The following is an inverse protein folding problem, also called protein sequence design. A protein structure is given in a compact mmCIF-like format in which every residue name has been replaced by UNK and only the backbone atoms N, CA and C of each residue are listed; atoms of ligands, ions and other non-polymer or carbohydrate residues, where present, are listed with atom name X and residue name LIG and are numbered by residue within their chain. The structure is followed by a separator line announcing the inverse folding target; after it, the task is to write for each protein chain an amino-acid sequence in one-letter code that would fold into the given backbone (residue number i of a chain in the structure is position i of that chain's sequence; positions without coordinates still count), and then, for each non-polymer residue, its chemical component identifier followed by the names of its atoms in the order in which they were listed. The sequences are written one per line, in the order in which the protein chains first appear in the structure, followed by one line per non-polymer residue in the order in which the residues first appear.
data_IF_069383781639
#
_entry.id   IF_069383781639
#
_cell.length_a   1.000
_cell.length_b   1.000
_cell.length_c   1.000
_cell.angle_alpha   90.00
_cell.angle_beta   90.00
_cell.angle_gamma   90.00
#
_symmetry.space_group_name_H-M   'P 1'
#
loop_
_entity.id
_entity.type
_entity.pdbx_description
1 polymer ?
#
# COMPACT_ATOMS: atom_id res chain seq x y z
N UNK A 1 0.58 -8.21 -10.05
CA UNK A 1 -0.12 -8.64 -10.64
C UNK A 1 0.47 -7.83 -11.86
N UNK A 2 0.53 -8.20 -12.78
CA UNK A 2 0.76 -7.60 -14.49
C UNK A 2 -0.30 -7.96 -15.51
N UNK A 3 -0.59 -6.93 -16.01
CA UNK A 3 -1.89 -7.22 -17.35
C UNK A 3 -1.28 -6.33 -18.49
N UNK A 4 -1.86 -6.28 -19.37
CA UNK A 4 -1.89 -5.36 -20.93
C UNK A 4 -3.57 -4.90 -21.32
N UNK A 5 -3.79 -3.55 -21.18
CA UNK A 5 -5.23 -3.51 -21.76
C UNK A 5 -5.56 -3.69 -23.14
N UNK A 6 -6.61 -3.42 -23.93
CA UNK A 6 -6.75 -4.01 -25.17
C UNK A 6 -6.30 -3.16 -26.30
N UNK A 7 -5.75 -2.23 -26.11
CA UNK A 7 -5.29 -1.08 -26.60
C UNK A 7 -3.45 -1.39 -26.39
N UNK A 8 -2.84 -2.20 -25.90
CA UNK A 8 -1.60 -2.36 -25.98
C UNK A 8 -0.37 -1.67 -24.47
N UNK A 9 -1.54 -0.52 -24.03
CA UNK A 9 -1.02 -0.60 -22.62
C UNK A 9 -0.76 -1.45 -21.34
N UNK A 10 0.45 -0.89 -20.44
CA UNK A 10 0.93 -2.16 -19.31
C UNK A 10 -0.07 -1.59 -18.25
N UNK A 11 -0.69 -2.36 -17.31
CA UNK A 11 -0.93 -2.13 -16.07
C UNK A 11 -0.33 -3.22 -15.38
N UNK A 12 0.19 -2.39 -13.67
CA UNK A 12 0.73 -3.34 -12.71
C UNK A 12 0.22 -2.76 -11.56
N UNK A 13 -0.79 -4.12 -11.02
CA UNK A 13 -1.87 -4.09 -9.80
C UNK A 13 -0.82 -4.34 -8.88
N UNK A 14 -0.35 -3.74 -7.51
CA UNK A 14 0.25 -3.98 -6.32
C UNK A 14 -1.14 -4.09 -5.28
N UNK A 15 -1.18 -5.13 -4.75
CA UNK A 15 -1.82 -5.63 -3.36
C UNK A 15 -0.50 -6.28 -1.89
N UNK A 16 -1.11 -5.75 -0.86
CA UNK A 16 -0.85 -5.59 0.43
C UNK A 16 -1.60 -6.17 1.36
N UNK A 17 -1.61 -6.81 1.87
CA UNK A 17 -2.36 -7.56 2.62
C UNK A 17 -1.61 -7.86 4.23
N UNK A 18 -1.80 -7.24 4.92
CA UNK A 18 -1.84 -6.89 6.10
C UNK A 18 -2.90 -7.70 7.34
N UNK A 19 -2.53 -9.12 7.56
CA UNK A 19 -2.93 -10.34 8.37
C UNK A 19 -2.19 -9.94 9.95
N UNK A 20 -2.99 -10.51 10.69
CA UNK A 20 -2.60 -10.61 12.11
C UNK A 20 -1.50 -11.67 12.22
N UNK A 21 -0.25 -12.00 11.75
CA UNK A 21 0.06 -13.63 12.07
C UNK A 21 1.06 -13.54 13.16
N UNK A 22 1.66 -14.27 13.47
CA UNK A 22 2.29 -14.70 14.83
C UNK A 22 3.60 -13.89 14.66
N UNK A 23 4.27 -13.57 13.87
CA UNK A 23 5.34 -13.25 13.51
C UNK A 23 5.11 -11.57 13.71
N UNK A 24 3.82 -10.39 13.18
CA UNK A 24 3.68 -9.26 13.26
C UNK A 24 3.33 -9.23 14.59
N UNK A 25 2.94 -10.51 15.22
CA UNK A 25 2.45 -10.23 16.66
C UNK A 25 3.71 -10.18 17.75
N UNK A 26 4.66 -10.37 17.36
CA UNK A 26 6.23 -10.83 17.96
C UNK A 26 6.78 -9.49 18.00
N UNK A 27 7.14 -9.03 16.99
CA UNK A 27 7.40 -7.77 16.34
C UNK A 27 7.01 -6.36 17.52
N UNK A 28 5.26 -6.50 17.20
CA UNK A 28 4.82 -5.73 18.07
C UNK A 28 5.44 -5.71 19.74
N UNK A 29 5.29 -7.10 20.34
CA UNK A 29 5.67 -7.34 21.30
C UNK A 29 6.88 -7.11 21.56
N UNK A 30 7.90 -6.62 20.58
CA UNK A 30 9.59 -6.38 21.13
C UNK A 30 9.46 -4.65 21.04
N UNK A 31 8.32 -4.01 20.49
CA UNK A 31 8.62 -2.64 20.43
C UNK A 31 8.07 -2.37 21.58
N UNK A 32 7.42 -3.06 22.73
CA UNK A 32 7.27 -2.71 23.71
C UNK A 32 6.07 -1.96 24.04
N UNK A 33 5.46 -1.69 25.55
CA UNK A 33 4.44 -0.74 25.45
C UNK A 33 4.23 0.74 24.78
N UNK A 34 3.59 1.20 23.62
CA UNK A 34 3.52 2.97 23.40
C UNK A 34 2.56 3.26 24.07
N UNK A 35 2.50 4.48 24.23
CA UNK A 35 1.24 5.23 24.66
C UNK A 35 1.47 6.00 23.01
N UNK A 36 -0.06 5.82 22.77
CA UNK A 36 -0.86 6.84 21.89
C UNK A 36 -0.11 6.05 20.54
N UNK A 37 0.14 4.62 20.76
CA UNK A 37 0.02 3.95 19.24
C UNK A 37 -1.24 2.85 19.17
N UNK A 38 -1.96 2.94 18.18
CA UNK A 38 -2.47 1.82 17.54
C UNK A 38 -1.96 1.19 16.37
N UNK A 39 -1.47 -0.42 16.56
CA UNK A 39 -1.10 -0.93 15.53
C UNK A 39 -2.55 -1.65 14.91
N UNK A 40 -2.24 -1.63 13.79
CA UNK A 40 -3.03 -2.57 12.52
C UNK A 40 -2.64 -3.40 12.63
N UNK A 41 -3.56 -4.55 12.85
CA UNK A 41 -3.51 -6.25 12.90
C UNK A 41 -4.06 -6.61 11.54
N UNK A 42 -5.54 -6.20 11.12
CA UNK A 42 -5.77 -6.32 9.53
C UNK A 42 -6.01 -5.21 8.85
N UNK A 43 -5.56 -5.48 7.52
CA UNK A 43 -6.23 -4.05 6.14
C UNK A 43 -5.03 -4.71 5.01
N UNK A 44 -6.03 -3.76 4.11
CA UNK A 44 -5.27 -4.32 2.69
C UNK A 44 -5.30 -2.95 2.08
N UNK A 45 -3.84 -2.59 1.10
CA UNK A 45 -3.95 -1.80 0.25
C UNK A 45 -3.62 -2.26 -1.13
N UNK A 46 -4.29 -1.51 -2.12
CA UNK A 46 -4.54 -1.49 -3.46
C UNK A 46 -4.03 -0.28 -4.28
N UNK A 47 -2.77 -0.82 -5.12
CA UNK A 47 -2.35 0.29 -5.95
C UNK A 47 -2.37 -0.22 -7.55
N UNK A 48 -2.96 0.63 -7.97
CA UNK A 48 -2.30 0.18 -9.92
C UNK A 48 -2.06 1.04 -10.76
N UNK A 49 -1.21 1.11 -10.96
CA UNK A 49 -0.15 1.68 -12.05
C UNK A 49 -0.73 1.64 -13.42
N UNK A 50 -1.03 2.71 -14.38
CA UNK A 50 -1.73 2.67 -15.80
C UNK A 50 -0.72 3.17 -16.93
N UNK A 51 -0.49 2.43 -17.48
CA UNK A 51 0.30 3.37 -18.90
C UNK A 51 -0.53 4.18 -19.56
N UNK A 52 -0.13 5.75 -19.48
CA UNK A 52 -1.06 6.28 -20.91
C UNK A 52 -0.23 6.75 -21.38
N UNK A 53 1.29 6.76 -21.44
CA UNK A 53 2.50 7.09 -22.28
C UNK A 53 3.48 7.23 -22.16
N UNK A 54 4.33 7.60 -22.75
CA UNK A 54 6.29 7.05 -22.50
C UNK A 54 6.80 7.89 -21.45
N UNK A 55 5.95 8.74 -20.96
CA UNK A 55 6.08 9.44 -19.76
C UNK A 55 5.36 9.29 -18.51
N UNK A 56 4.13 9.05 -18.49
CA UNK A 56 2.88 9.75 -17.65
C UNK A 56 2.63 8.20 -17.31
N UNK A 57 2.06 8.00 -16.22
CA UNK A 57 1.37 7.22 -15.30
C UNK A 57 0.30 7.41 -14.76
N UNK A 58 -1.41 6.81 -14.80
CA UNK A 58 -2.04 7.22 -13.72
C UNK A 58 -1.80 6.17 -12.76
N UNK A 59 -2.22 6.43 -11.62
CA UNK A 59 -1.82 5.95 -10.17
C UNK A 59 -3.25 6.16 -9.27
N UNK A 60 -3.90 4.92 -9.64
CA UNK A 60 -5.02 4.86 -8.67
C UNK A 60 -4.19 3.94 -6.86
N UNK A 61 -5.04 5.10 -6.06
CA UNK A 61 -4.58 3.99 -4.61
C UNK A 61 -5.62 4.01 -3.74
N UNK A 62 -6.81 2.86 -2.97
CA UNK A 62 -7.30 2.67 -2.53
C UNK A 62 -6.77 1.64 -1.16
N UNK A 63 -7.49 1.80 0.05
CA UNK A 63 -6.86 0.95 1.16
C UNK A 63 -8.14 0.81 1.91
N UNK A 64 -8.11 -0.39 2.57
CA UNK A 64 -9.38 -0.67 3.83
C UNK A 64 -8.70 -1.20 4.83
N UNK A 65 -9.33 -1.16 6.16
CA UNK A 65 -8.82 -1.51 7.36
C UNK A 65 -9.79 -1.92 8.39
N UNK A 66 -10.03 -2.93 9.11
CA UNK A 66 -11.39 -3.37 9.91
C UNK A 66 -11.53 -2.44 10.66
N UNK A 67 -10.76 -2.08 11.63
CA UNK A 67 -10.92 -1.02 12.72
C UNK A 67 -10.67 0.39 12.61
N UNK A 68 -10.46 1.05 11.31
CA UNK A 68 -11.27 2.23 10.90
C UNK A 68 -12.15 3.01 11.56
N UNK A 69 -13.26 2.35 11.76
CA UNK A 69 -15.12 2.77 11.71
C UNK A 69 -15.50 3.09 13.02
N UNK A 70 -14.96 2.62 14.40
CA UNK A 70 -15.26 2.98 15.64
C UNK A 70 -14.92 3.89 16.63
N UNK A 71 -13.68 4.52 16.46
CA UNK A 71 -12.79 5.19 16.98
C UNK A 71 -13.01 6.66 16.37
N UNK A 72 -14.31 7.14 16.89
CA UNK A 72 -14.49 8.71 16.62
C UNK A 72 -13.74 9.99 16.16
N UNK A 73 -14.26 9.86 14.78
CA UNK A 73 -13.66 11.49 13.84
C UNK A 73 -12.26 11.83 14.06
N UNK A 74 -11.44 11.39 14.86
CA UNK A 74 -9.92 11.55 14.23
C UNK A 74 -9.22 10.81 13.68
N UNK A 75 -9.55 11.05 12.25
CA UNK A 75 -8.57 10.03 10.96
C UNK A 75 -7.12 9.92 11.97
N UNK A 76 -7.08 8.35 11.95
CA UNK A 76 -5.92 8.45 12.27
C UNK A 76 -5.32 8.50 11.60
N UNK A 77 -3.90 9.67 11.46
CA UNK A 77 -3.67 10.01 10.91
C UNK A 77 -2.36 8.29 10.27
N UNK A 78 -2.66 7.75 9.03
CA UNK A 78 -1.82 6.67 8.79
C UNK A 78 -1.13 6.56 8.48
N UNK A 79 0.83 6.28 8.86
CA UNK A 79 1.49 6.58 7.58
C UNK A 79 1.78 6.36 6.01
N UNK A 80 0.57 5.71 5.21
CA UNK A 80 0.65 4.83 4.74
C UNK A 80 1.24 5.53 3.27
N UNK A 81 0.82 6.87 3.22
CA UNK A 81 1.81 8.02 2.50
C UNK A 81 3.15 7.61 2.48
N UNK A 82 4.02 6.77 3.43
CA UNK A 82 5.51 6.90 3.34
C UNK A 82 5.73 4.94 2.58
N UNK A 83 4.39 4.10 2.82
CA UNK A 83 4.26 3.48 2.01
C UNK A 83 3.82 3.36 0.55
N UNK A 84 3.39 4.27 0.31
CA UNK A 84 3.12 4.73 -0.90
C UNK A 84 4.14 5.63 -1.74
N UNK A 85 5.35 6.03 -1.05
CA UNK A 85 6.67 6.99 -1.42
C UNK A 85 7.60 5.76 -1.45
N UNK A 86 7.22 4.42 -0.50
CA UNK A 86 8.13 3.26 -0.40
C UNK A 86 8.16 2.40 -2.40
N UNK A 87 7.10 2.20 -2.41
CA UNK A 87 6.13 1.55 -3.67
C UNK A 87 6.24 2.27 -4.46
N UNK A 88 6.72 3.60 -4.82
CA UNK A 88 7.00 4.67 -5.61
C UNK A 88 8.54 4.44 -5.86
N UNK A 89 9.31 4.26 -5.08
CA UNK A 89 10.73 3.89 -5.03
C UNK A 89 11.09 2.49 -5.18
N UNK A 90 10.37 1.61 -5.02
CA UNK A 90 10.43 0.47 -5.85
C UNK A 90 10.03 -0.03 -7.07
N UNK A 91 9.48 0.53 -7.73
CA UNK A 91 8.94 0.92 -8.81
C UNK A 91 9.91 1.38 -10.20
N UNK A 92 10.29 2.53 -9.44
CA UNK A 92 11.32 3.32 -10.15
C UNK A 92 12.74 3.07 -10.51
N UNK A 93 13.13 2.11 -9.76
CA UNK A 93 15.16 1.13 -10.13
C UNK A 93 14.42 0.28 -10.35
N UNK A 94 13.45 -0.52 -10.84
CA UNK A 94 13.34 -1.80 -11.08
C UNK A 94 13.17 -1.58 -12.81
N UNK A 95 13.29 -0.92 -13.58
CA UNK A 95 12.65 -1.10 -14.90
C UNK A 95 11.66 -1.25 -15.50
N UNK A 96 10.26 -1.33 -14.74
CA UNK A 96 9.06 -1.95 -14.89
C UNK A 96 8.35 -0.94 -15.91
N UNK A 97 8.89 0.31 -15.78
CA UNK A 97 8.43 1.60 -16.60
C UNK A 97 9.20 1.56 -18.02
N UNK A 98 10.09 0.41 -17.99
CA UNK A 98 11.39 1.07 -19.25
C UNK A 98 10.98 0.13 -20.49
N UNK A 99 10.09 0.17 -21.48
CA UNK A 99 10.39 -0.17 -22.75
C UNK A 99 9.36 -1.28 -23.17
#
# INVERSE_FOLDING_TARGET
MRSVLPDGRRVDTYTLLVEDSEANKRHREAEGPQQNVQWITEGKTYMTLTEIDDTTIDVVYDQSAEWLYELRGQVPYIDWIRYAVQVEQLVVPTGLLIG
#
